data_IF_402894303107
#
_entry.id   IF_402894303107
#
_cell.length_a   1.000
_cell.length_b   1.000
_cell.length_c   1.000
_cell.angle_alpha   90.00
_cell.angle_beta   90.00
_cell.angle_gamma   90.00
#
_symmetry.space_group_name_H-M   'P 1'
#
loop_
_entity.id
_entity.type
_entity.pdbx_description
1 polymer ?
#
# COMPACT_ATOMS: atom_id res chain seq x y z
N UNK A 1 12.68 5.77 12.70
CA UNK A 1 11.82 4.37 12.08
C UNK A 1 11.48 3.61 12.91
N UNK A 2 11.09 2.95 13.36
CA UNK A 2 10.74 1.61 14.43
C UNK A 2 11.45 0.71 13.53
N UNK A 3 12.41 -0.46 14.24
CA UNK A 3 12.63 -1.50 13.02
C UNK A 3 11.16 -2.36 12.78
N UNK A 4 11.80 -2.71 11.63
CA UNK A 4 10.99 -3.70 10.28
C UNK A 4 9.70 -4.48 11.11
N UNK A 5 8.63 -5.24 10.83
CA UNK A 5 7.92 -5.68 11.29
C UNK A 5 7.64 -7.17 10.22
N UNK A 6 8.03 -7.97 11.05
CA UNK A 6 7.23 -9.46 9.66
C UNK A 6 5.69 -9.26 9.52
N UNK A 7 5.73 -8.98 8.25
CA UNK A 7 3.81 -9.33 7.98
C UNK A 7 3.22 -10.61 8.35
N UNK A 8 2.29 -10.19 8.84
CA UNK A 8 0.91 -11.27 9.41
C UNK A 8 2.03 -12.01 10.54
N UNK A 9 2.56 -11.41 11.55
CA UNK A 9 3.13 -12.02 12.77
C UNK A 9 2.21 -11.52 13.26
N UNK A 10 2.12 -11.68 14.48
CA UNK A 10 1.10 -11.60 16.36
C UNK A 10 1.47 -9.90 16.27
N UNK A 11 3.21 -9.38 16.00
CA UNK A 11 3.52 -7.52 16.25
C UNK A 11 2.59 -7.09 15.56
N UNK A 12 2.89 -7.53 13.98
CA UNK A 12 2.03 -6.50 12.94
C UNK A 12 0.81 -6.47 13.02
N UNK A 13 -0.03 -7.72 13.48
CA UNK A 13 -1.57 -7.57 14.19
C UNK A 13 -1.71 -6.80 15.21
N UNK A 14 -1.21 -6.62 16.32
CA UNK A 14 -0.60 -5.42 16.91
C UNK A 14 -1.34 -4.28 16.67
N UNK A 15 0.39 -4.14 15.79
CA UNK A 15 0.49 -3.03 15.55
C UNK A 15 -0.82 -1.83 14.11
N UNK A 16 -1.03 -3.02 13.19
CA UNK A 16 -2.11 -2.79 12.54
C UNK A 16 -3.84 -1.97 12.88
N UNK A 17 -3.77 -2.61 14.45
CA UNK A 17 -4.88 -1.89 14.83
C UNK A 17 -4.88 -0.70 15.44
N UNK A 18 -3.28 -0.30 15.98
CA UNK A 18 -3.31 1.10 16.71
C UNK A 18 -2.86 2.03 15.33
N UNK A 19 -2.56 1.71 14.25
CA UNK A 19 -1.66 2.64 12.92
C UNK A 19 -2.70 2.52 11.58
N UNK A 20 -2.65 3.56 10.94
CA UNK A 20 -2.97 3.22 9.29
C UNK A 20 -2.21 2.61 8.76
N UNK A 21 -2.79 2.28 7.69
CA UNK A 21 -2.12 1.60 6.64
C UNK A 21 -2.17 2.17 5.37
N UNK A 22 -0.64 1.98 4.38
CA UNK A 22 -0.95 2.46 2.95
C UNK A 22 -2.18 2.40 2.68
N UNK A 23 -2.87 0.98 2.84
CA UNK A 23 -4.17 0.68 1.85
C UNK A 23 -4.87 1.86 2.61
N UNK A 24 -5.23 2.19 3.72
CA UNK A 24 -5.95 2.90 3.73
C UNK A 24 -6.27 4.50 3.51
N UNK A 25 -5.28 4.89 3.14
CA UNK A 25 -4.99 5.85 2.45
C UNK A 25 -6.32 6.58 1.92
N UNK A 26 -6.52 6.05 0.51
CA UNK A 26 -7.68 5.70 -0.55
C UNK A 26 -8.83 6.26 0.51
N UNK A 27 -9.42 5.71 1.31
CA UNK A 27 -10.46 5.87 2.23
C UNK A 27 -10.42 7.32 2.61
N UNK A 28 -9.64 7.05 3.23
CA UNK A 28 -8.88 9.07 4.04
C UNK A 28 -9.34 10.03 3.19
N UNK A 29 -8.82 9.72 1.94
CA UNK A 29 -8.82 10.92 0.50
C UNK A 29 -10.06 10.73 -0.25
N UNK A 30 -11.22 9.73 0.60
CA UNK A 30 -12.38 9.65 -0.10
C UNK A 30 -12.16 9.20 -1.96
N UNK A 31 -11.58 8.76 -2.04
CA UNK A 31 -11.45 7.83 -3.54
C UNK A 31 -11.11 6.98 -3.30
N UNK A 32 -11.73 6.33 -2.28
CA UNK A 32 -11.70 4.26 -2.39
C UNK A 32 -13.19 4.54 -2.78
N UNK A 33 -13.42 3.02 -3.53
CA UNK A 33 -14.67 2.23 -3.83
C UNK A 33 -15.11 1.74 -2.93
N UNK A 34 -14.28 1.20 -1.76
CA UNK A 34 -14.76 0.03 -0.66
C UNK A 34 -14.97 0.97 0.70
N UNK A 35 -14.29 1.58 1.37
CA UNK A 35 -14.33 2.35 2.29
C UNK A 35 -14.35 3.60 2.05
N UNK A 36 -15.52 4.68 3.28
CA UNK A 36 -14.96 6.01 3.74
C UNK A 36 -13.94 6.49 4.58
N UNK A 37 -13.95 7.81 5.04
CA UNK A 37 -12.83 8.30 5.91
C UNK A 37 -13.30 7.64 7.46
N UNK A 38 -15.04 7.97 7.31
CA UNK A 38 -15.48 7.71 8.64
C UNK A 38 -15.35 6.07 8.91
N UNK A 39 -15.27 5.01 7.88
CA UNK A 39 -14.77 3.60 8.49
C UNK A 39 -14.02 3.16 9.10
N UNK A 40 -12.77 4.43 8.63
CA UNK A 40 -11.46 4.02 8.83
C UNK A 40 -10.94 4.36 10.07
N UNK A 41 -11.66 5.44 10.76
CA UNK A 41 -11.72 6.40 12.38
C UNK A 41 -12.32 5.27 13.16
N UNK A 42 -13.66 4.98 12.55
CA UNK A 42 -13.98 3.92 13.72
C UNK A 42 -13.34 2.89 13.62
N UNK A 43 -12.71 2.16 12.65
CA UNK A 43 -11.83 0.91 12.69
C UNK A 43 -10.78 1.38 13.64
N UNK A 44 -10.08 2.06 13.84
CA UNK A 44 -8.69 2.44 14.40
C UNK A 44 -9.38 3.06 15.66
N UNK A 45 -10.63 3.13 16.14
CA UNK A 45 -11.52 3.34 17.16
C UNK A 45 -11.85 2.30 17.98
N UNK A 46 -11.75 0.78 17.49
CA UNK A 46 -12.14 -0.02 18.53
C UNK A 46 -13.68 -0.19 18.06
N UNK A 47 -14.22 0.48 16.84
CA UNK A 47 -15.25 -0.32 16.44
C UNK A 47 -15.52 -1.03 15.28
N UNK A 48 -14.56 -2.04 15.13
CA UNK A 48 -13.75 -2.44 14.45
C UNK A 48 -14.30 -3.06 13.07
N UNK A 49 -13.82 -3.06 12.10
CA UNK A 49 -14.08 -3.87 10.58
C UNK A 49 -14.07 -5.17 11.26
N UNK A 50 -15.56 -5.67 10.23
CA UNK A 50 -15.03 -7.22 10.70
C UNK A 50 -13.93 -7.40 10.07
N UNK A 51 -13.56 -8.24 11.26
CA UNK A 51 -12.37 -8.92 10.44
C UNK A 51 -12.60 -10.10 9.27
N UNK A 52 -11.80 -10.34 8.11
CA UNK A 52 -12.08 -11.18 7.11
C UNK A 52 -12.00 -12.32 8.43
N UNK A 53 -13.24 -13.30 8.19
CA UNK A 53 -13.27 -14.71 9.00
C UNK A 53 -12.73 -16.09 8.46
N UNK A 54 -11.59 -15.81 7.77
CA UNK A 54 -10.52 -16.70 7.74
C UNK A 54 -11.33 -17.42 6.04
N UNK A 55 -12.23 -17.03 6.03
CA UNK A 55 -13.14 -17.71 5.01
C UNK A 55 -11.80 -17.86 3.53
N UNK A 56 -12.09 -18.65 3.43
CA UNK A 56 -11.74 -19.38 1.98
C UNK A 56 -12.59 -18.97 0.83
N UNK A 57 -11.62 -18.21 -0.37
CA UNK A 57 -12.78 -18.86 -1.94
C UNK A 57 -13.48 -17.03 -1.64
N UNK A 58 -12.95 -16.54 -1.01
CA UNK A 58 -12.95 -14.96 -0.93
C UNK A 58 -11.89 -14.12 -1.59
N UNK A 59 -12.11 -12.96 -2.58
CA UNK A 59 -11.69 -11.90 -3.44
C UNK A 59 -10.18 -11.55 -2.72
N UNK A 60 -10.03 -11.06 -1.07
CA UNK A 60 -8.74 -11.14 -0.18
C UNK A 60 -7.92 -12.55 -0.25
N UNK A 61 -8.86 -13.58 -0.05
CA UNK A 61 -8.17 -15.11 0.14
C UNK A 61 -6.86 -14.99 -1.30
N UNK A 62 -7.66 -15.23 -2.30
CA UNK A 62 -7.34 -14.71 -3.80
C UNK A 62 -6.01 -14.12 -4.02
N UNK A 63 -6.33 -12.49 -3.47
CA UNK A 63 -5.78 -11.75 -3.59
C UNK A 63 -4.51 -12.40 -2.67
N UNK A 64 -4.45 -12.76 -1.85
CA UNK A 64 -3.08 -13.41 -0.97
C UNK A 64 -2.37 -14.82 -1.83
N UNK A 65 -3.60 -15.77 -2.83
CA UNK A 65 -3.18 -16.54 -3.20
C UNK A 65 -2.38 -16.28 -4.51
N UNK A 66 -2.73 -15.49 -5.07
CA UNK A 66 -2.19 -15.34 -6.25
C UNK A 66 -0.84 -14.01 -6.62
N UNK A 67 -0.93 -13.38 -5.24
CA UNK A 67 0.25 -12.39 -5.39
C UNK A 67 1.94 -12.76 -5.21
N UNK A 68 2.09 -13.81 -5.26
CA UNK A 68 3.63 -14.31 -5.15
C UNK A 68 3.89 -14.38 -6.84
N UNK A 69 2.74 -14.43 -7.51
CA UNK A 69 2.94 -15.34 -8.73
C UNK A 69 2.72 -13.52 -9.62
N UNK A 70 2.09 -12.95 -8.97
CA UNK A 70 2.40 -11.34 -9.70
C UNK A 70 3.32 -10.32 -9.47
N UNK A 71 3.36 -10.73 -8.17
CA UNK A 71 5.42 -10.19 -7.78
C UNK A 71 6.34 -10.61 -8.80
N UNK A 72 6.01 -11.78 -9.00
CA UNK A 72 7.46 -12.93 -10.29
C UNK A 72 7.22 -12.01 -11.59
N UNK A 73 6.21 -12.14 -11.87
CA UNK A 73 5.67 -11.66 -13.30
C UNK A 73 6.05 -10.27 -13.49
N UNK A 74 6.07 -9.74 -12.53
CA UNK A 74 6.54 -8.10 -12.44
C UNK A 74 7.82 -7.88 -12.59
N UNK A 75 8.52 -8.79 -11.69
CA UNK A 75 10.16 -8.63 -11.31
C UNK A 75 11.01 -8.97 -12.88
N UNK A 76 10.20 -10.00 -13.77
CA UNK A 76 10.60 -10.06 -15.02
C UNK A 76 10.22 -9.30 -16.25
N UNK A 77 9.17 -8.45 -15.86
CA UNK A 77 9.09 -7.63 -16.96
C UNK A 77 9.52 -6.13 -16.69
N UNK A 78 10.14 -5.91 -15.59
CA UNK A 78 11.04 -5.00 -14.67
C UNK A 78 12.09 -4.80 -15.09
N UNK A 79 12.65 -6.18 -15.10
CA UNK A 79 14.59 -6.44 -15.11
C UNK A 79 15.47 -6.53 -16.23
N UNK A 80 13.67 -7.78 -17.27
CA UNK A 80 14.42 -8.75 -18.08
C UNK A 80 15.51 -9.94 -17.67
N UNK A 81 15.44 -10.70 -18.38
CA UNK A 81 16.28 -11.83 -17.88
C UNK A 81 17.64 -12.05 -17.44
N UNK A 82 18.55 -10.99 -17.34
CA UNK A 82 19.47 -10.97 -17.44
C UNK A 82 20.16 -10.18 -15.67
N UNK A 83 19.41 -9.43 -14.66
CA UNK A 83 19.63 -9.34 -13.48
C UNK A 83 18.79 -9.27 -12.87
N UNK A 84 18.22 -10.24 -12.12
CA UNK A 84 17.18 -10.23 -11.44
C UNK A 84 17.53 -9.73 -9.99
N UNK A 85 17.19 -8.25 -9.24
CA UNK A 85 17.33 -7.87 -8.35
C UNK A 85 16.97 -8.56 -6.79
N UNK A 86 17.37 -8.38 -5.84
CA UNK A 86 17.17 -9.47 -4.38
C UNK A 86 15.54 -8.84 -4.52
N UNK A 87 14.40 -9.78 -4.31
CA UNK A 87 13.44 -9.56 -3.81
C UNK A 87 13.03 -9.56 -1.87
N UNK A 88 12.70 -8.64 -1.69
CA UNK A 88 12.46 -8.91 0.03
C UNK A 88 10.63 -8.71 -0.28
N UNK A 89 10.28 -9.21 0.46
CA UNK A 89 8.32 -10.03 0.66
C UNK A 89 8.52 -9.87 2.39
N UNK A 90 7.45 -9.89 2.51
CA UNK A 90 6.56 -10.20 3.79
C UNK A 90 7.42 -9.25 4.89
N UNK A 91 7.37 -7.89 4.71
CA UNK A 91 8.03 -7.08 6.12
C UNK A 91 7.19 -5.71 6.04
N UNK A 92 7.09 -5.14 6.61
CA UNK A 92 6.15 -3.68 6.98
C UNK A 92 7.06 -3.14 7.99
N UNK A 93 7.26 -1.47 7.42
CA UNK A 93 8.08 -0.08 8.03
C UNK A 93 7.14 0.89 8.73
N UNK A 94 7.70 1.00 9.46
CA UNK A 94 6.63 2.12 11.05
C UNK A 94 7.09 2.95 11.60
N UNK A 95 6.58 4.25 10.95
CA UNK A 95 6.31 5.07 11.69
C UNK A 95 5.43 5.74 12.61
N UNK A 96 5.78 6.97 13.17
CA UNK A 96 4.28 7.45 14.22
C UNK A 96 3.39 7.63 13.47
N UNK A 97 2.43 6.50 13.85
CA UNK A 97 0.72 6.58 13.84
C UNK A 97 0.48 5.97 12.07
N UNK A 98 1.18 5.44 11.37
CA UNK A 98 1.25 5.05 9.87
C UNK A 98 2.42 3.58 10.02
N UNK A 99 1.48 2.39 9.19
CA UNK A 99 2.54 1.13 9.12
C UNK A 99 2.18 1.02 7.32
N UNK A 100 3.27 0.67 6.73
CA UNK A 100 3.16 0.42 5.38
C UNK A 100 4.13 -0.95 5.26
N UNK A 101 3.27 -2.07 4.40
CA UNK A 101 3.47 -3.23 4.12
C UNK A 101 3.32 -3.19 2.47
N UNK A 102 4.44 -2.90 1.55
CA UNK A 102 4.50 -2.98 0.58
C UNK A 102 4.88 -4.53 0.15
N UNK A 103 4.08 -5.13 -1.19
CA UNK A 103 4.16 -6.92 -0.91
C UNK A 103 5.17 -6.91 -1.58
N UNK A 104 6.47 -6.43 -2.48
CA UNK A 104 7.70 -6.59 -2.35
C UNK A 104 8.74 -5.36 -2.69
N UNK A 105 9.62 -4.97 -1.83
CA UNK A 105 10.90 -4.36 -1.99
C UNK A 105 12.05 -4.83 -2.64
N UNK A 106 12.62 -4.33 -3.82
CA UNK A 106 13.41 -4.36 -4.84
C UNK A 106 14.79 -3.57 -4.39
N UNK A 107 16.00 -4.31 -4.26
CA UNK A 107 17.71 -3.68 -3.87
C UNK A 107 18.70 -4.93 -4.91
N UNK A 108 19.64 -3.76 -5.22
CA UNK A 108 20.56 -4.35 -5.56
C UNK A 108 21.61 -5.11 -5.01
N UNK A 109 21.55 -5.29 -3.71
CA UNK A 109 22.49 -6.48 -2.76
C UNK A 109 21.25 -7.31 -1.91
N UNK A 110 21.71 -8.50 -1.26
CA UNK A 110 20.96 -9.05 -0.31
C UNK A 110 21.08 -8.45 0.67
N UNK A 111 19.81 -7.73 1.26
CA UNK A 111 19.54 -6.84 2.62
C UNK A 111 19.26 -7.45 3.59
N UNK A 112 19.45 -7.02 4.67
CA UNK A 112 18.70 -7.64 6.01
C UNK A 112 17.97 -6.54 5.61
N UNK A 113 16.15 -6.64 6.18
CA UNK A 113 15.40 -5.54 6.17
C UNK A 113 14.86 -4.59 7.55
N UNK A 114 16.35 -4.97 8.00
CA UNK A 114 16.40 -3.80 9.17
C UNK A 114 17.25 -2.44 8.62
N UNK A 115 17.66 -2.87 7.83
CA UNK A 115 19.05 -2.13 7.18
C UNK A 115 18.24 -1.74 5.60
N UNK A 116 17.43 -1.07 5.48
CA UNK A 116 16.55 -0.78 4.70
C UNK A 116 17.53 0.38 3.87
N UNK A 117 18.55 -0.39 2.74
CA UNK A 117 19.40 0.97 2.61
C UNK A 117 19.21 2.24 1.93
N UNK A 118 20.32 2.66 1.23
CA UNK A 118 20.31 3.50 0.80
C UNK A 118 20.53 3.17 -0.76
N UNK A 119 20.21 1.42 -0.94
CA UNK A 119 20.38 0.97 -2.04
C UNK A 119 18.78 0.86 -2.67
N UNK A 120 17.98 0.79 -2.21
CA UNK A 120 16.42 0.55 -2.71
C UNK A 120 16.02 1.32 -3.75
N UNK A 121 16.01 0.35 -4.60
CA UNK A 121 15.64 1.13 -5.89
C UNK A 121 13.81 1.11 -5.96
N UNK A 122 13.30 0.22 -5.68
CA UNK A 122 11.88 0.37 -5.99
C UNK A 122 10.84 -0.54 -4.87
N UNK A 123 9.70 -0.31 -5.40
CA UNK A 123 8.75 -0.98 -4.41
C UNK A 123 8.13 -1.73 -5.31
N UNK A 124 7.31 -3.22 -5.05
CA UNK A 124 6.30 -3.56 -6.05
C UNK A 124 5.03 -3.48 -4.99
N UNK A 125 3.80 -3.04 -5.87
CA UNK A 125 2.58 -3.18 -5.46
C UNK A 125 1.65 -4.47 -5.98
N UNK A 126 1.07 -5.42 -5.46
CA UNK A 126 0.41 -6.37 -6.44
C UNK A 126 -0.71 -6.57 -6.43
N UNK A 127 -1.75 -6.41 -7.25
CA UNK A 127 -3.32 -6.65 -7.17
C UNK A 127 -3.96 -7.37 -8.03
N UNK A 128 -4.73 -8.21 -7.33
CA UNK A 128 -5.95 -9.02 -7.94
C UNK A 128 -7.22 -8.58 -8.40
N UNK A 129 -7.41 -8.22 -9.55
CA UNK A 129 -8.33 -7.58 -9.71
C UNK A 129 -9.59 -8.28 -10.55
N UNK A 130 -10.67 -7.99 -10.09
CA UNK A 130 -12.51 -9.15 -10.61
C UNK A 130 -12.53 -8.36 -11.78
N UNK A 131 -13.29 -9.02 -12.67
CA UNK A 131 -13.92 -8.52 -13.81
C UNK A 131 -14.64 -7.25 -13.21
N UNK A 132 -15.57 -7.38 -12.37
CA UNK A 132 -16.31 -6.31 -12.23
C UNK A 132 -15.57 -4.79 -11.65
N UNK A 133 -14.45 -4.61 -11.36
CA UNK A 133 -13.74 -3.89 -11.01
C UNK A 133 -12.81 -3.37 -11.98
N UNK A 134 -12.51 -3.99 -12.78
CA UNK A 134 -11.61 -3.64 -14.02
C UNK A 134 -11.75 -2.41 -14.99
N UNK A 135 -12.67 -1.91 -14.39
CA UNK A 135 -13.29 -0.96 -15.21
C UNK A 135 -12.54 0.22 -14.36
N UNK A 136 -12.01 0.31 -13.17
CA UNK A 136 -11.20 0.85 -12.63
C UNK A 136 -9.76 1.62 -13.35
N UNK A 137 -9.52 0.32 -13.57
CA UNK A 137 -8.30 0.31 -14.06
C UNK A 137 -7.93 0.80 -15.93
N UNK A 138 -8.94 1.26 -16.67
CA UNK A 138 -9.11 1.32 -18.00
C UNK A 138 -7.42 3.03 -18.14
N UNK A 139 -7.34 3.51 -17.31
CA UNK A 139 -5.85 4.30 -17.66
C UNK A 139 -5.27 3.83 -16.51
N UNK A 140 -5.00 3.22 -16.42
CA UNK A 140 -3.80 2.54 -15.22
C UNK A 140 -4.42 2.52 -13.50
N UNK A 141 -3.50 2.57 -12.99
CA UNK A 141 -3.71 2.44 -11.63
C UNK A 141 -4.60 3.60 -10.86
N UNK A 142 -5.94 3.12 -10.27
CA UNK A 142 -6.54 4.08 -9.90
C UNK A 142 -5.95 4.86 -8.51
N UNK A 143 -6.47 5.99 -8.23
CA UNK A 143 -6.26 6.52 -7.52
C UNK A 143 -5.78 6.19 -5.76
N UNK A 144 -6.84 5.80 -5.39
CA UNK A 144 -6.74 4.74 -4.35
C UNK A 144 -5.67 3.85 -4.30
N UNK A 145 -5.14 3.11 -5.43
CA UNK A 145 -3.51 2.07 -5.28
C UNK A 145 -3.01 3.32 -5.42
N UNK A 146 -2.49 4.49 -6.10
CA UNK A 146 -1.31 5.31 -6.31
C UNK A 146 -1.12 6.05 -4.65
N UNK A 147 -1.88 6.37 -4.24
CA UNK A 147 -2.31 6.87 -2.57
C UNK A 147 -1.48 5.87 -1.81
N UNK A 148 -2.16 4.50 -2.08
CA UNK A 148 -1.35 3.72 -1.27
C UNK A 148 0.43 3.54 -1.58
N UNK A 149 0.36 3.90 -2.65
CA UNK A 149 2.48 3.27 -3.57
C UNK A 149 2.72 4.88 -3.05
N UNK A 150 2.51 5.58 -2.63
CA UNK A 150 3.23 7.26 -2.25
C UNK A 150 3.32 7.02 -1.34
N UNK A 151 2.48 6.19 -0.58
CA UNK A 151 1.98 6.71 1.12
C UNK A 151 3.35 5.27 1.09
N UNK A 152 3.53 4.63 0.74
CA UNK A 152 4.69 3.45 0.78
C UNK A 152 6.35 4.25 0.44
N UNK A 153 6.02 4.67 -0.77
CA UNK A 153 7.08 5.32 -0.98
C UNK A 153 7.46 6.70 0.02
N UNK A 154 6.54 7.04 0.30
CA UNK A 154 6.90 7.99 1.57
C UNK A 154 7.57 7.62 3.12
N UNK A 155 7.16 6.63 3.69
CA UNK A 155 7.55 6.00 5.07
C UNK A 155 9.67 5.23 3.88
N UNK A 156 9.50 4.52 3.13
CA UNK A 156 10.58 3.52 2.74
C UNK A 156 11.74 4.72 2.15
N UNK A 157 11.87 5.43 1.26
CA UNK A 157 12.40 6.44 0.83
C UNK A 157 12.38 5.94 -0.82
N UNK A 158 11.46 5.18 -1.12
CA UNK A 158 12.08 4.54 -2.58
C UNK A 158 11.23 5.96 -3.73
N UNK A 159 12.37 5.51 -4.71
CA UNK A 159 11.94 6.73 -5.97
C UNK A 159 11.33 6.09 -6.62
N UNK A 160 10.59 4.49 -6.95
CA UNK A 160 9.73 4.61 -7.87
C UNK A 160 8.67 3.17 -6.91
N UNK A 161 7.63 2.99 -7.30
CA UNK A 161 6.50 2.09 -6.90
C UNK A 161 6.28 1.14 -8.42
N UNK A 162 6.13 -0.06 -8.54
CA UNK A 162 5.68 -0.57 -9.99
C UNK A 162 4.30 -1.06 -9.30
N UNK A 163 3.30 -0.84 -9.53
CA UNK A 163 1.86 -0.81 -9.61
C UNK A 163 1.97 -2.44 -10.56
N UNK A 164 1.34 -3.49 -10.16
CA UNK A 164 0.99 -4.79 -11.07
C UNK A 164 0.11 -4.40 -10.41
N UNK A 165 -0.85 -5.77 -11.58
CA UNK A 165 -2.04 -5.63 -11.58
C UNK A 165 -2.58 -7.36 -12.83
N UNK A 166 -3.28 -8.15 -12.24
CA UNK A 166 -3.42 -8.94 -12.79
C UNK A 166 -5.65 -8.56 -12.76
N UNK A 167 -5.79 -8.38 -14.13
CA UNK A 167 -7.32 -8.09 -14.22
C UNK A 167 -7.56 -8.98 -14.64
N UNK A 168 -9.35 -9.37 -14.29
CA UNK A 168 -10.07 -10.48 -14.86
C UNK A 168 -9.21 -11.99 -15.55
N UNK A 169 -8.10 -12.05 -15.26
CA UNK A 169 -7.31 -13.27 -15.10
C UNK A 169 -6.26 -13.17 -16.53
N UNK A 170 -6.16 -11.82 -16.86
CA UNK A 170 -5.21 -11.43 -18.27
C UNK A 170 -4.28 -11.50 -17.69
N UNK A 171 -3.08 -11.36 -18.57
CA UNK A 171 -1.46 -11.26 -17.93
C UNK A 171 -1.66 -9.95 -17.36
N UNK A 172 -0.37 -10.37 -16.43
CA UNK A 172 0.44 -9.25 -15.63
C UNK A 172 0.52 -7.59 -16.23
N UNK A 173 0.02 -6.89 -15.71
CA UNK A 173 0.16 -5.23 -16.24
C UNK A 173 1.49 -4.50 -15.40
N UNK A 174 2.44 -4.08 -15.59
CA UNK A 174 3.43 -3.32 -14.55
C UNK A 174 3.23 -1.61 -15.05
N UNK A 175 2.93 -0.81 -14.08
CA UNK A 175 2.63 0.36 -14.41
C UNK A 175 4.04 0.94 -13.32
N UNK A 176 5.26 1.76 -13.79
CA UNK A 176 6.02 2.57 -13.02
C UNK A 176 5.40 3.62 -12.64
N UNK A 177 5.21 3.85 -11.14
CA UNK A 177 4.79 5.59 -10.59
C UNK A 177 6.07 5.73 -9.72
N UNK A 178 6.25 6.93 -10.58
CA UNK A 178 7.93 7.72 -9.94
C UNK A 178 6.85 8.29 -8.63
N UNK A 179 8.25 8.46 -7.59
CA UNK A 179 7.36 9.31 -6.40
C UNK A 179 7.58 10.88 -6.11
N UNK A 180 6.56 11.13 -6.01
CA UNK A 180 6.27 12.75 -6.12
C UNK A 180 6.50 12.87 -4.45
N UNK A 181 7.57 14.17 -4.28
CA UNK A 181 7.72 14.37 -2.98
C UNK A 181 6.26 15.27 -2.51
N UNK A 182 6.01 15.90 -2.79
CA UNK A 182 5.18 16.74 -2.49
C UNK A 182 3.73 16.26 -1.92
N UNK A 183 3.42 14.94 -3.02
CA UNK A 183 2.56 14.35 -2.86
C UNK A 183 2.35 13.46 -1.46
N UNK A 184 4.00 12.65 -1.42
CA UNK A 184 3.93 11.80 -0.29
C UNK A 184 4.20 12.67 1.00
N UNK A 185 4.36 14.13 1.02
CA UNK A 185 4.52 14.75 2.17
C UNK A 185 2.78 15.31 2.58
N UNK A 186 1.99 15.60 1.71
CA UNK A 186 0.76 15.81 1.65
C UNK A 186 -0.27 14.77 2.30
N UNK A 187 0.40 13.35 1.48
CA UNK A 187 0.15 12.10 2.72
C UNK A 187 0.19 11.81 4.02
N UNK A 188 1.62 12.31 4.67
CA UNK A 188 2.27 12.61 5.79
C UNK A 188 1.08 13.33 6.62
N UNK A 189 0.94 14.03 6.19
CA UNK A 189 0.15 15.32 6.98
C UNK A 189 -1.02 14.75 6.91
N UNK A 190 -1.60 14.40 5.95
CA UNK A 190 -3.09 13.62 6.57
C UNK A 190 -2.88 12.18 7.51
N UNK A 191 -2.07 11.46 7.88
CA UNK A 191 -1.73 11.01 8.46
C UNK A 191 -1.62 11.77 10.17
N UNK A 192 -0.97 13.05 10.12
CA UNK A 192 -0.78 13.79 11.61
C UNK A 192 -1.86 14.26 11.69
N UNK A 193 -2.94 14.71 10.91
CA UNK A 193 -4.31 15.07 11.21
C UNK A 193 -4.78 14.08 11.28
N UNK A 194 -5.35 13.21 10.88
CA UNK A 194 -6.13 11.79 11.44
C UNK A 194 -5.83 11.62 12.96
N UNK A 195 -4.49 11.71 13.09
CA UNK A 195 -4.42 11.41 15.30
C UNK A 195 -4.66 12.33 15.42
N UNK A 196 -4.41 13.46 14.81
CA UNK A 196 -4.71 14.55 15.82
C UNK A 196 -6.45 15.13 16.68
N UNK A 197 -6.92 14.73 15.77
CA UNK A 197 -8.38 14.64 16.35
C UNK A 197 -8.93 13.53 17.02
N UNK A 198 -9.05 13.83 18.43
CA UNK A 198 -9.28 12.66 19.62
C UNK A 198 -10.74 12.31 19.55
N UNK A 199 -12.18 13.24 19.48
CA UNK A 199 -13.68 12.49 19.63
C UNK A 199 -14.67 12.74 18.62
N UNK A 200 -14.32 13.55 17.60
CA UNK A 200 -14.95 13.62 16.29
C UNK A 200 -13.91 13.27 15.05
N UNK A 201 -14.86 12.43 13.75
CA UNK A 201 -14.04 12.61 12.74
C UNK A 201 -13.93 13.33 11.87
N UNK A 202 -12.67 13.98 11.74
CA UNK A 202 -12.23 15.61 10.69
C UNK A 202 -13.41 16.16 9.89
N UNK A 203 -13.61 17.24 9.35
CA UNK A 203 -13.98 17.56 8.07
C UNK A 203 -13.05 17.42 7.03
N UNK A 204 -12.77 16.17 6.44
CA UNK A 204 -12.37 15.47 5.48
C UNK A 204 -12.11 16.04 4.54
N UNK A 205 -12.78 16.64 3.75
CA UNK A 205 -13.43 17.49 2.47
C UNK A 205 -12.24 18.92 2.08
N UNK A 206 -12.23 19.28 3.53
CA UNK A 206 -10.78 20.79 3.43
C UNK A 206 -9.37 20.36 3.46
N UNK A 207 -9.42 19.28 4.23
CA UNK A 207 -7.43 18.60 4.44
C UNK A 207 -7.07 18.08 2.99
N UNK A 208 -8.09 17.14 2.40
CA UNK A 208 -7.55 16.34 1.01
C UNK A 208 -7.76 16.95 0.07
N UNK A 209 -8.37 18.13 -0.14
CA UNK A 209 -8.79 18.37 -1.73
C UNK A 209 -7.02 18.90 -2.38
N UNK A 210 -6.01 19.24 -1.66
CA UNK A 210 -4.30 19.37 -2.48
C UNK A 210 -3.51 18.34 -2.80
N UNK A 211 -3.98 17.03 -1.96
CA UNK A 211 -3.39 15.93 -2.18
C UNK A 211 -4.45 14.80 -2.92
N UNK A 212 -6.27 15.12 -3.32
CA UNK A 212 -6.16 14.28 -4.51
C UNK A 212 -6.49 15.13 -5.90
N UNK A 213 -5.81 16.14 -5.83
CA UNK A 213 -5.22 16.71 -7.45
C UNK A 213 -4.16 16.38 -7.66
N UNK A 214 -3.45 15.94 -6.56
CA UNK A 214 -1.95 14.96 -7.59
C UNK A 214 -1.91 13.86 -7.58
N UNK A 215 -3.05 13.31 -7.41
CA UNK A 215 -3.12 11.83 -7.36
C UNK A 215 -3.82 11.65 -9.25
#
# INVERSE_FOLDING_TARGET
MEPPIQTYSPEWDEARKTRLGASDMGALLGVSPWDSPADVWASKRGAGRPQSDGSINTPIWWGHQEEPSIITAAVYEIVGEIDLPHVLTGWSWVIDGLMVSPDAVLTDEQTDPVDIPETLHALVEAKVVGLRSGYLWRLGPPQHVLAQAHTQMAVTGAVRCHVAARIAGAPVKVWPVDRDDELCAGLLNVVEQFWSYDDEPPHWEMLVEPVVRGL
#
